data_IF_125279128171
#
_entry.id   IF_125279128171
#
_cell.length_a   1.000
_cell.length_b   1.000
_cell.length_c   1.000
_cell.angle_alpha   90.00
_cell.angle_beta   90.00
_cell.angle_gamma   90.00
#
_symmetry.space_group_name_H-M   'P 1'
#
loop_
_entity.id
_entity.type
_entity.pdbx_description
1 polymer ?
#
# COMPACT_ATOMS: atom_id res chain seq x y z
N UNK A 1 -9.40 14.72 -4.01
CA UNK A 1 -8.88 13.25 -3.59
C UNK A 1 -9.04 12.07 -4.39
N UNK A 2 -7.59 11.48 -4.50
CA UNK A 2 -7.21 10.27 -5.41
C UNK A 2 -7.26 9.09 -4.68
N UNK A 3 -7.74 8.39 -4.68
CA UNK A 3 -7.45 7.00 -3.73
C UNK A 3 -6.54 5.84 -4.96
N UNK A 4 -5.85 6.48 -5.67
CA UNK A 4 -4.82 5.39 -6.76
C UNK A 4 -3.58 4.91 -6.59
N UNK A 5 -3.23 5.09 -5.39
CA UNK A 5 -1.81 4.56 -4.49
C UNK A 5 -1.82 3.84 -4.01
N UNK A 6 -1.44 2.15 -4.60
CA UNK A 6 -2.09 0.93 -4.21
C UNK A 6 -0.40 0.52 -4.27
N UNK A 7 -0.35 0.18 -2.97
CA UNK A 7 1.13 0.13 -2.30
C UNK A 7 0.89 -1.41 -1.29
N UNK A 8 -0.20 -1.95 -1.77
CA UNK A 8 0.02 -3.46 -0.94
C UNK A 8 0.87 -4.08 -1.78
N UNK A 9 1.79 -4.85 -0.63
CA UNK A 9 2.74 -6.38 -0.91
C UNK A 9 1.95 -7.47 -1.87
N UNK A 10 2.46 -7.43 -2.82
CA UNK A 10 2.06 -8.57 -3.96
C UNK A 10 2.38 -9.90 -3.19
N UNK A 11 1.75 -10.64 -2.60
CA UNK A 11 1.95 -12.31 -1.81
C UNK A 11 1.94 -13.16 -2.19
N UNK A 12 1.11 -12.92 -3.36
CA UNK A 12 0.30 -13.91 -4.01
C UNK A 12 0.01 -13.54 -5.37
N UNK A 13 -0.08 -14.23 -6.92
CA UNK A 13 -0.07 -14.13 -7.88
C UNK A 13 -1.57 -14.10 -8.28
N UNK A 14 -2.49 -15.07 -7.33
CA UNK A 14 -3.93 -15.29 -7.38
C UNK A 14 -4.91 -14.16 -7.28
N UNK A 15 -4.25 -13.08 -5.90
CA UNK A 15 -4.89 -11.76 -5.36
C UNK A 15 -5.62 -10.74 -7.01
N UNK A 16 -6.86 -10.74 -6.75
CA UNK A 16 -7.64 -10.14 -7.67
C UNK A 16 -7.16 -8.78 -8.19
N UNK A 17 -6.32 -8.05 -7.36
CA UNK A 17 -6.00 -6.62 -7.45
C UNK A 17 -4.49 -6.47 -7.48
N UNK A 18 -4.04 -7.86 -8.05
CA UNK A 18 -2.36 -7.45 -8.02
C UNK A 18 -1.63 -6.59 -9.13
N UNK A 19 -2.65 -6.95 -10.15
CA UNK A 19 -2.18 -5.77 -11.01
C UNK A 19 -2.19 -4.24 -10.74
N UNK A 20 -3.19 -3.87 -9.84
CA UNK A 20 -2.17 -2.66 -9.00
C UNK A 20 -1.62 -1.95 -8.14
N UNK A 21 -1.05 -3.17 -7.46
CA UNK A 21 0.34 -3.16 -6.89
C UNK A 21 1.93 -2.95 -7.76
N UNK A 22 2.80 -2.45 -7.35
CA UNK A 22 4.29 -2.33 -7.61
C UNK A 22 5.17 -3.26 -7.66
N UNK A 23 4.60 -4.66 -6.74
CA UNK A 23 5.28 -5.72 -6.69
C UNK A 23 5.50 -6.11 -5.31
N UNK A 24 6.64 -6.93 -4.55
CA UNK A 24 6.36 -7.70 -3.29
C UNK A 24 7.70 -6.92 -2.49
N UNK A 25 8.36 -5.98 -2.79
CA UNK A 25 9.52 -5.35 -2.19
C UNK A 25 8.69 -4.28 -1.66
N UNK A 26 8.81 -3.78 -0.11
CA UNK A 26 8.38 -3.11 0.29
C UNK A 26 9.27 -1.77 0.34
N UNK A 27 10.29 -1.52 0.52
CA UNK A 27 11.38 -0.72 -0.50
C UNK A 27 11.10 -0.69 -1.27
N UNK A 28 10.96 -0.90 -2.71
CA UNK A 28 9.92 -0.70 -4.07
C UNK A 28 8.65 0.55 -3.46
N UNK A 29 7.94 -0.30 -2.81
CA UNK A 29 6.49 -0.29 -2.71
C UNK A 29 6.50 1.48 -2.24
N UNK A 30 7.23 1.42 -1.27
CA UNK A 30 7.73 2.88 -0.70
C UNK A 30 8.00 3.91 -1.39
N UNK A 31 9.17 3.64 -2.25
CA UNK A 31 10.00 4.57 -3.28
C UNK A 31 8.51 4.72 -4.29
N UNK A 32 7.97 3.84 -4.94
CA UNK A 32 7.00 4.08 -6.03
C UNK A 32 6.19 4.82 -5.58
N UNK A 33 5.55 4.46 -4.19
CA UNK A 33 3.92 4.83 -3.66
C UNK A 33 4.27 6.78 -3.23
N UNK A 34 5.73 6.93 -2.96
CA UNK A 34 5.90 8.39 -2.39
C UNK A 34 6.01 9.09 -3.86
N UNK A 35 6.89 8.85 -4.78
CA UNK A 35 7.07 9.37 -5.77
C UNK A 35 5.60 9.71 -6.83
N UNK A 36 4.52 8.80 -6.60
CA UNK A 36 3.23 9.09 -7.12
C UNK A 36 2.59 9.90 -6.60
N UNK A 37 2.37 9.27 -5.15
CA UNK A 37 1.93 10.17 -3.96
C UNK A 37 2.10 12.05 -4.09
N UNK A 38 3.32 12.38 -3.95
CA UNK A 38 3.29 13.58 -4.22
C UNK A 38 3.13 14.10 -5.30
N UNK A 39 3.36 13.46 -6.74
CA UNK A 39 3.58 14.11 -8.06
C UNK A 39 1.88 14.16 -8.11
N UNK A 40 0.86 13.17 -7.66
CA UNK A 40 -0.81 13.73 -7.93
C UNK A 40 -0.92 14.94 -6.67
N UNK A 41 -0.16 15.17 -5.71
CA UNK A 41 -0.24 16.51 -5.35
C UNK A 41 0.68 17.33 -5.34
N UNK A 42 0.98 17.51 -6.27
CA UNK A 42 1.63 18.97 -7.45
C UNK A 42 0.31 19.34 -7.76
N UNK A 43 -0.43 18.81 -8.15
CA UNK A 43 -1.52 19.61 -8.50
C UNK A 43 -3.17 19.71 -7.94
N UNK A 44 -2.43 19.48 -6.81
CA UNK A 44 -3.91 20.03 -5.66
C UNK A 44 -4.96 18.98 -5.23
N UNK A 45 -4.49 17.77 -5.47
CA UNK A 45 -5.31 16.54 -5.16
C UNK A 45 -4.20 15.72 -3.97
N UNK A 46 -5.72 15.17 -3.00
CA UNK A 46 -5.19 15.19 -1.69
C UNK A 46 -4.78 13.30 -2.11
N UNK A 47 -3.30 12.75 -2.32
CA UNK A 47 -3.41 11.10 -2.27
C UNK A 47 -3.30 10.63 -1.31
N UNK A 48 -4.19 9.36 -1.71
CA UNK A 48 -4.17 8.17 -0.09
C UNK A 48 -3.58 7.12 -1.04
N UNK A 49 -2.43 6.50 0.21
CA UNK A 49 -2.08 5.08 0.04
C UNK A 49 -3.07 4.06 0.63
N UNK A 50 -3.01 3.64 -0.46
CA UNK A 50 -3.66 1.80 0.50
C UNK A 50 -2.96 0.56 -0.11
N UNK A 51 -3.60 -0.75 0.18
CA UNK A 51 -4.82 -0.47 1.05
C UNK A 51 -4.07 -0.48 2.55
N UNK A 52 -4.20 0.34 3.84
CA UNK A 52 -3.68 0.11 5.30
C UNK A 52 -4.96 -0.93 5.83
N UNK A 53 -4.52 -1.87 6.30
CA UNK A 53 -3.65 -2.65 6.04
C UNK A 53 -3.52 -4.07 5.71
N UNK A 54 -2.78 -5.19 4.51
CA UNK A 54 -3.18 -6.68 4.51
C UNK A 54 -4.55 -6.92 4.29
N UNK A 55 -4.79 -6.06 3.41
CA UNK A 55 -5.74 -6.45 1.98
C UNK A 55 -5.09 -7.34 0.97
N UNK A 56 -4.95 -8.48 0.91
CA UNK A 56 -3.97 -9.25 -0.07
C UNK A 56 -5.02 -10.17 -0.80
N UNK A 57 -6.35 -9.97 -0.41
CA UNK A 57 -7.54 -11.52 -1.19
C UNK A 57 -8.46 -10.24 -1.08
N UNK A 58 -9.24 -10.68 -2.12
CA UNK A 58 -10.60 -10.05 -2.54
C UNK A 58 -12.17 -10.98 -2.38
N UNK A 59 -12.00 -12.06 -2.68
CA UNK A 59 -12.88 -13.16 -2.42
C UNK A 59 -13.59 -13.31 -0.88
N UNK A 60 -12.76 -12.62 -0.21
CA UNK A 60 -13.28 -12.92 1.30
C UNK A 60 -12.77 -11.47 2.17
N UNK A 61 -12.95 -10.81 0.96
CA UNK A 61 -12.12 -9.33 2.22
C UNK A 61 -13.21 -8.75 2.99
N UNK A 62 -14.26 -8.80 3.03
CA UNK A 62 -15.39 -8.25 4.03
C UNK A 62 -15.65 -9.19 4.97
N UNK A 63 -14.82 -10.36 4.97
CA UNK A 63 -15.25 -11.86 6.10
C UNK A 63 -14.07 -12.44 6.65
N UNK A 64 -13.50 -12.05 5.90
CA UNK A 64 -11.69 -12.51 6.34
C UNK A 64 -10.88 -11.73 7.72
N UNK A 65 -10.58 -12.83 8.77
CA UNK A 65 -9.86 -12.34 9.58
C UNK A 65 -8.44 -12.30 9.66
N UNK A 66 -7.35 -11.55 9.40
CA UNK A 66 -6.05 -11.49 8.57
C UNK A 66 -5.19 -11.67 9.96
N UNK A 67 -4.58 -12.60 10.16
CA UNK A 67 -3.66 -12.60 11.14
C UNK A 67 -2.01 -12.67 10.74
N UNK A 68 -1.10 -11.82 11.31
CA UNK A 68 0.18 -11.53 11.21
C UNK A 68 0.54 -11.44 12.86
N UNK A 69 1.72 -11.91 12.82
CA UNK A 69 2.76 -11.48 13.93
C UNK A 69 3.35 -10.18 13.91
N UNK A 70 3.54 -9.51 15.31
CA UNK A 70 4.24 -8.42 15.28
C UNK A 70 4.82 -7.66 14.54
N UNK A 71 6.30 -8.91 14.36
CA UNK A 71 7.08 -8.65 13.71
C UNK A 71 7.37 -8.33 12.41
N UNK A 72 6.52 -9.22 11.79
CA UNK A 72 6.03 -9.65 10.60
C UNK A 72 5.37 -7.95 9.77
N UNK A 73 4.46 -7.64 10.85
CA UNK A 73 3.53 -6.21 10.63
C UNK A 73 4.81 -5.37 10.51
N UNK A 74 5.70 -5.14 11.25
CA UNK A 74 6.13 -4.03 11.87
C UNK A 74 7.45 -4.02 10.76
N UNK A 75 8.24 -5.00 10.19
CA UNK A 75 8.85 -4.98 9.41
C UNK A 75 8.86 -5.05 7.58
N UNK A 76 7.28 -5.70 7.75
CA UNK A 76 7.53 -6.13 5.86
C UNK A 76 6.22 -5.46 5.71
N UNK A 77 5.06 -5.22 6.71
CA UNK A 77 3.69 -4.44 5.89
C UNK A 77 3.58 -3.36 6.32
N UNK A 78 4.42 -2.49 7.37
CA UNK A 78 3.93 -1.09 7.53
C UNK A 78 5.13 -0.24 7.02
N UNK A 79 6.48 -0.58 6.66
CA UNK A 79 7.26 0.11 6.45
C UNK A 79 7.33 1.45 5.18
N UNK A 80 6.43 0.61 4.38
CA UNK A 80 5.96 1.63 2.75
C UNK A 80 5.50 2.29 2.93
N UNK A 81 4.19 2.11 4.06
CA UNK A 81 3.07 3.50 4.34
C UNK A 81 3.87 4.44 5.01
N UNK A 82 5.00 3.88 6.01
CA UNK A 82 5.47 4.84 7.10
C UNK A 82 6.31 5.69 6.08
N UNK A 83 7.11 5.25 4.75
CA UNK A 83 7.70 5.99 3.83
C UNK A 83 7.05 6.67 3.18
N UNK A 84 5.64 6.83 2.84
CA UNK A 84 4.57 7.56 1.95
C UNK A 84 4.60 8.80 3.10
N UNK A 85 4.27 8.25 4.39
CA UNK A 85 3.80 9.49 5.33
C UNK A 85 5.11 10.51 5.37
N UNK A 86 5.80 9.47 6.27
CA UNK A 86 7.09 10.86 6.40
C UNK A 86 7.25 11.60 5.36
N UNK A 87 6.91 11.34 3.67
CA UNK A 87 7.36 12.05 2.68
C UNK A 87 7.02 13.21 2.46
N UNK A 88 5.29 13.06 3.18
CA UNK A 88 4.20 14.10 2.95
C UNK A 88 3.52 14.09 2.09
N UNK A 89 3.39 12.30 2.15
CA UNK A 89 1.71 11.80 1.19
C UNK A 89 0.54 12.16 1.98
N UNK A 90 -0.33 12.57 2.16
CA UNK A 90 -1.65 13.19 2.75
C UNK A 90 -2.24 11.87 3.29
N UNK A 91 -2.35 10.81 3.26
CA UNK A 91 -3.42 10.48 3.42
C UNK A 91 -2.87 8.35 2.98
#
# INVERSE_FOLDING_TARGET
>A
LSGAVCINLLRHPAWGRAQESYGEDPHHLGAMGTALGLGIQTHGVIATVKHFALNSMENARFTVDVRVDERTLHEIYLPHFKACLDAGVAS
#
